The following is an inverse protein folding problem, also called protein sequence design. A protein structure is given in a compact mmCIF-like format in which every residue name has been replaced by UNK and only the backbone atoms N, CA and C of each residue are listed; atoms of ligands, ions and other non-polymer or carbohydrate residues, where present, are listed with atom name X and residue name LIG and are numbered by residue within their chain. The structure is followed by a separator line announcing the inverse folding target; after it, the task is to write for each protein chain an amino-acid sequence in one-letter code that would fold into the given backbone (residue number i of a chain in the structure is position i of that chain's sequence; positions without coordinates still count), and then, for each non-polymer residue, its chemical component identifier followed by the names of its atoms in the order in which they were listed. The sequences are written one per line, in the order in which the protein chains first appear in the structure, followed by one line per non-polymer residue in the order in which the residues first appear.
data_IF_062836846071
#
_entry.id   IF_062836846071
#
_cell.length_a   1.000
_cell.length_b   1.000
_cell.length_c   1.000
_cell.angle_alpha   90.00
_cell.angle_beta   90.00
_cell.angle_gamma   90.00
#
_symmetry.space_group_name_H-M   'P 1'
#
loop_
_entity.id
_entity.type
_entity.pdbx_description
1 polymer ?
#
# COMPACT_ATOMS: atom_id res chain seq x y z
N UNK A 1 36.53 13.46 -78.46
CA UNK A 1 37.17 12.74 -77.09
C UNK A 1 37.49 13.22 -76.06
N UNK A 2 37.03 14.38 -75.79
CA UNK A 2 36.86 15.60 -74.78
C UNK A 2 35.92 15.18 -74.03
N UNK A 3 34.80 15.81 -74.32
CA UNK A 3 33.44 15.12 -73.99
C UNK A 3 32.70 14.19 -73.08
N UNK A 4 33.66 12.92 -73.33
CA UNK A 4 33.48 11.67 -72.88
C UNK A 4 34.35 11.21 -71.30
N UNK A 5 35.85 12.09 -71.70
CA UNK A 5 36.26 12.55 -70.45
C UNK A 5 35.81 13.47 -69.55
N UNK A 6 34.92 14.44 -69.32
CA UNK A 6 34.74 15.46 -68.58
C UNK A 6 33.35 14.81 -68.40
N UNK A 7 32.06 13.53 -69.03
CA UNK A 7 31.07 13.02 -68.56
C UNK A 7 31.41 12.36 -67.30
N UNK A 8 32.21 11.57 -67.53
CA UNK A 8 33.41 10.39 -66.34
C UNK A 8 33.61 10.79 -65.50
N UNK A 9 34.26 11.99 -65.51
CA UNK A 9 34.73 13.03 -64.20
C UNK A 9 33.72 13.63 -63.49
N UNK A 10 32.94 14.10 -64.04
CA UNK A 10 31.29 14.76 -63.36
C UNK A 10 30.48 13.62 -62.55
N UNK A 11 30.77 12.37 -63.48
CA UNK A 11 29.83 11.30 -62.61
C UNK A 11 30.95 10.50 -61.62
N UNK A 12 32.08 10.70 -61.52
CA UNK A 12 32.94 10.06 -60.42
C UNK A 12 32.66 11.08 -59.50
N UNK A 13 32.50 12.09 -59.58
CA UNK A 13 32.56 13.77 -58.61
C UNK A 13 31.29 13.32 -58.21
N UNK A 14 30.33 13.56 -58.51
CA UNK A 14 28.86 13.08 -58.40
C UNK A 14 28.49 11.84 -57.13
N UNK A 15 29.30 10.82 -57.87
CA UNK A 15 29.02 9.69 -56.55
C UNK A 15 29.80 9.64 -55.65
N UNK A 16 31.23 10.29 -55.54
CA UNK A 16 32.02 11.11 -54.45
C UNK A 16 30.88 11.24 -53.43
N UNK A 17 30.78 12.48 -53.99
CA UNK A 17 29.88 13.78 -53.29
C UNK A 17 28.44 12.53 -52.77
N UNK A 18 27.57 11.96 -53.19
CA UNK A 18 26.72 11.18 -53.16
C UNK A 18 27.23 10.20 -51.51
N UNK A 19 28.39 9.49 -51.67
CA UNK A 19 29.08 8.38 -50.86
C UNK A 19 29.27 9.17 -49.60
N UNK A 20 29.99 10.38 -49.79
CA UNK A 20 30.17 10.92 -48.61
C UNK A 20 28.94 12.18 -47.65
N UNK A 21 28.13 12.13 -48.82
CA UNK A 21 26.71 12.32 -48.01
C UNK A 21 26.09 11.14 -47.30
N UNK A 22 25.94 10.22 -47.75
CA UNK A 22 25.39 8.94 -47.08
C UNK A 22 26.57 8.63 -45.59
N UNK A 23 27.61 8.62 -45.99
CA UNK A 23 28.83 8.68 -44.96
C UNK A 23 28.06 10.01 -43.63
N UNK A 24 28.17 10.86 -43.66
CA UNK A 24 27.59 11.90 -42.92
C UNK A 24 25.93 11.91 -42.48
N UNK A 25 25.39 11.55 -43.35
CA UNK A 25 23.78 10.90 -42.97
C UNK A 25 24.30 9.32 -41.64
N UNK A 26 25.03 8.71 -42.24
CA UNK A 26 25.31 7.33 -41.00
C UNK A 26 25.86 7.62 -40.08
N UNK A 27 26.86 8.98 -39.91
CA UNK A 27 27.37 9.51 -38.37
C UNK A 27 26.10 9.68 -37.73
N UNK A 28 25.60 10.99 -38.16
CA UNK A 28 24.09 11.24 -37.59
C UNK A 28 23.01 10.27 -36.84
N UNK A 29 22.78 9.00 -37.90
CA UNK A 29 21.95 8.04 -37.26
C UNK A 29 22.54 7.38 -36.40
N UNK A 30 23.75 7.26 -36.56
CA UNK A 30 24.59 6.46 -34.99
C UNK A 30 24.71 7.29 -33.85
N UNK A 31 24.69 8.52 -34.00
CA UNK A 31 24.62 9.82 -33.07
C UNK A 31 23.44 9.37 -32.29
N UNK A 32 21.75 9.20 -32.92
CA UNK A 32 20.62 9.42 -32.66
C UNK A 32 20.80 7.98 -32.18
N UNK A 33 21.33 7.07 -32.52
CA UNK A 33 21.00 5.28 -31.42
C UNK A 33 21.70 5.97 -30.07
N UNK A 34 22.87 6.38 -30.01
CA UNK A 34 23.46 6.72 -28.73
C UNK A 34 23.05 7.84 -28.13
N UNK A 35 22.33 8.76 -28.02
CA UNK A 35 20.86 9.18 -27.85
C UNK A 35 19.93 8.45 -27.31
N UNK A 36 19.16 7.95 -27.99
CA UNK A 36 17.92 6.69 -27.21
C UNK A 36 18.60 5.78 -26.46
N UNK A 37 19.80 5.29 -26.73
CA UNK A 37 19.94 4.32 -25.85
C UNK A 37 20.56 5.07 -24.51
N UNK A 38 21.23 6.46 -24.81
CA UNK A 38 21.17 7.30 -23.31
C UNK A 38 20.04 7.61 -22.56
N UNK A 39 18.40 7.91 -23.64
CA UNK A 39 17.66 8.22 -22.89
C UNK A 39 17.47 6.99 -22.18
N UNK A 40 17.52 5.57 -22.30
CA UNK A 40 16.76 4.07 -21.68
C UNK A 40 17.08 4.17 -20.59
N UNK A 41 17.77 4.86 -19.74
CA UNK A 41 18.87 5.00 -18.75
C UNK A 41 18.83 6.30 -17.70
N UNK A 42 17.68 7.08 -18.47
CA UNK A 42 17.52 8.37 -17.83
C UNK A 42 16.02 7.98 -16.42
N UNK A 43 17.30 8.87 -15.25
CA UNK A 43 15.82 8.07 -14.07
C UNK A 43 14.18 9.10 -14.63
N UNK A 44 14.36 10.26 -15.18
CA UNK A 44 13.26 11.02 -15.61
C UNK A 44 12.38 10.74 -16.52
N UNK A 45 11.50 10.01 -16.60
CA UNK A 45 10.61 9.41 -17.36
C UNK A 45 10.23 10.25 -18.81
N UNK A 46 9.87 11.44 -17.68
CA UNK A 46 8.97 12.28 -19.13
C UNK A 46 10.04 13.25 -20.03
N UNK A 47 11.26 13.44 -19.35
CA UNK A 47 12.46 14.37 -20.15
C UNK A 47 12.72 12.75 -21.34
N UNK A 48 12.98 11.44 -20.79
CA UNK A 48 13.66 10.36 -21.56
C UNK A 48 12.77 10.30 -22.54
N UNK A 49 11.32 10.50 -22.56
CA UNK A 49 9.92 10.76 -23.24
C UNK A 49 10.10 11.67 -24.69
N UNK A 50 10.51 12.85 -24.13
CA UNK A 50 10.80 13.94 -24.67
C UNK A 50 12.09 13.67 -26.00
N UNK A 51 13.07 13.24 -24.96
CA UNK A 51 14.20 12.77 -25.88
C UNK A 51 13.52 11.68 -26.80
N UNK A 52 13.46 10.55 -26.67
CA UNK A 52 12.93 9.94 -27.42
C UNK A 52 12.31 10.32 -28.94
N UNK A 53 10.91 10.98 -28.49
CA UNK A 53 10.10 11.64 -29.10
C UNK A 53 10.86 12.72 -30.33
N UNK A 54 11.82 13.74 -29.78
CA UNK A 54 12.62 14.09 -30.48
C UNK A 54 13.54 13.51 -31.74
N UNK A 55 14.56 12.80 -31.46
CA UNK A 55 15.04 11.43 -31.82
C UNK A 55 14.47 11.09 -33.10
N UNK A 56 13.18 10.52 -32.86
CA UNK A 56 12.60 9.84 -34.20
C UNK A 56 12.16 10.81 -34.70
N UNK A 57 11.71 12.33 -34.33
CA UNK A 57 11.86 13.45 -35.21
C UNK A 57 12.96 13.38 -36.19
N UNK A 58 13.69 13.73 -35.65
CA UNK A 58 15.45 13.83 -36.16
C UNK A 58 15.76 13.01 -37.20
N UNK A 59 15.18 11.65 -37.00
CA UNK A 59 15.71 10.27 -37.59
C UNK A 59 14.91 10.32 -39.36
N UNK A 60 13.86 10.70 -39.15
CA UNK A 60 12.89 11.14 -40.26
C UNK A 60 13.61 12.45 -41.56
N UNK A 61 14.27 13.36 -40.65
CA UNK A 61 14.77 14.36 -41.10
C UNK A 61 16.04 14.01 -42.04
N UNK A 62 16.77 12.88 -42.23
CA UNK A 62 17.90 12.34 -42.53
C UNK A 62 18.25 11.35 -43.50
N UNK A 63 18.76 12.01 -44.37
CA UNK A 63 18.92 11.06 -45.86
C UNK A 63 18.83 9.53 -45.74
N UNK A 64 19.42 9.28 -46.86
CA UNK A 64 20.11 7.72 -47.18
C UNK A 64 21.37 7.53 -46.64
N UNK A 65 21.23 6.21 -45.91
CA UNK A 65 22.72 5.83 -45.78
C UNK A 65 23.21 4.74 -46.41
N UNK A 66 24.19 4.58 -46.44
CA UNK A 66 25.10 2.86 -47.02
C UNK A 66 24.01 2.10 -46.99
N UNK A 67 23.40 1.61 -47.74
CA UNK A 67 22.70 0.54 -48.18
C UNK A 67 23.36 -1.18 -46.87
N UNK A 68 24.29 -1.13 -46.83
CA UNK A 68 25.44 -2.11 -46.03
C UNK A 68 24.89 -2.02 -44.20
N UNK A 69 24.52 -0.80 -44.26
CA UNK A 69 24.20 -0.23 -42.60
C UNK A 69 22.93 0.39 -42.67
N UNK A 70 22.18 0.33 -43.53
CA UNK A 70 20.60 1.01 -43.28
C UNK A 70 19.98 -0.05 -42.20
N UNK A 71 19.99 -1.10 -42.55
CA UNK A 71 19.20 -2.47 -41.47
C UNK A 71 19.27 -2.23 -40.16
N UNK A 72 21.05 -2.45 -39.65
CA UNK A 72 21.62 -2.28 -38.88
C UNK A 72 21.61 -1.45 -37.53
N UNK A 73 21.61 -0.25 -38.51
CA UNK A 73 21.41 0.99 -38.02
C UNK A 73 19.72 1.46 -37.37
N UNK A 74 19.13 1.67 -38.41
CA UNK A 74 17.61 1.20 -38.29
C UNK A 74 16.71 0.63 -37.44
N UNK A 75 17.31 -1.16 -37.25
CA UNK A 75 16.96 -2.07 -36.10
C UNK A 75 17.65 -1.07 -34.95
N UNK A 76 18.80 -1.01 -34.43
CA UNK A 76 19.35 -0.25 -33.63
C UNK A 76 18.72 0.31 -32.45
N UNK A 77 18.65 1.55 -33.27
CA UNK A 77 17.74 2.80 -32.95
C UNK A 77 15.88 2.48 -32.74
N UNK A 78 15.58 1.49 -33.77
CA UNK A 78 14.36 1.12 -33.49
C UNK A 78 14.13 0.17 -31.70
N UNK A 79 15.16 -0.57 -31.60
CA UNK A 79 14.85 -1.30 -30.22
C UNK A 79 15.03 -0.70 -29.41
N UNK A 80 16.01 0.85 -29.34
CA UNK A 80 16.26 1.21 -28.42
C UNK A 80 14.92 1.77 -28.21
N UNK A 81 14.30 2.57 -28.70
CA UNK A 81 13.15 3.24 -28.84
C UNK A 81 12.07 2.59 -28.05
N UNK A 82 11.67 1.27 -28.56
CA UNK A 82 10.87 0.40 -28.54
C UNK A 82 11.29 0.09 -26.70
N UNK A 83 12.39 -0.20 -26.60
CA UNK A 83 12.98 -0.76 -25.60
C UNK A 83 12.34 0.43 -23.89
N UNK A 84 12.54 1.70 -24.54
CA UNK A 84 12.43 2.84 -23.32
C UNK A 84 11.12 3.02 -23.56
N UNK A 85 10.39 2.42 -24.69
CA UNK A 85 8.29 2.54 -24.00
C UNK A 85 7.78 0.80 -23.32
N UNK A 86 8.25 0.16 -23.56
CA UNK A 86 8.24 -1.40 -23.02
C UNK A 86 8.91 -0.92 -21.24
N UNK A 87 9.64 -0.81 -20.95
CA UNK A 87 10.16 0.28 -19.89
C UNK A 87 9.10 0.08 -18.72
N UNK A 88 8.71 1.07 -18.99
CA UNK A 88 7.14 1.75 -17.85
C UNK A 88 5.85 0.38 -17.88
N UNK A 89 5.63 -0.35 -19.32
CA UNK A 89 5.03 -1.10 -19.69
C UNK A 89 5.74 -2.46 -18.64
N UNK A 90 6.29 -2.59 -18.63
CA UNK A 90 7.10 -3.83 -17.89
C UNK A 90 7.16 -3.34 -16.31
N UNK A 91 7.76 -1.94 -15.71
CA UNK A 91 7.43 -1.49 -14.47
C UNK A 91 6.20 -1.69 -14.09
N UNK A 92 4.91 -1.83 -14.70
CA UNK A 92 4.17 -1.55 -14.55
C UNK A 92 3.49 -2.61 -14.02
N UNK A 93 3.60 -3.57 -14.97
CA UNK A 93 3.42 -5.06 -14.99
C UNK A 93 4.20 -5.69 -13.63
N UNK A 94 5.42 -5.44 -13.59
CA UNK A 94 6.32 -6.08 -12.35
C UNK A 94 5.57 -5.64 -11.06
N UNK A 95 5.03 -4.66 -11.23
CA UNK A 95 4.27 -3.78 -9.79
C UNK A 95 2.72 -4.31 -9.74
N UNK A 96 2.15 -4.97 -10.92
CA UNK A 96 0.92 -5.44 -10.71
C UNK A 96 1.33 -7.26 -10.13
N UNK A 97 2.16 -7.36 -10.97
CA UNK A 97 2.40 -9.06 -10.09
C UNK A 97 2.59 -9.33 -9.19
N UNK A 98 3.27 -8.25 -8.22
CA UNK A 98 4.27 -7.89 -7.28
C UNK A 98 3.07 -7.81 -6.17
N UNK A 99 2.03 -7.30 -6.47
CA UNK A 99 0.51 -6.54 -5.62
C UNK A 99 0.18 -7.78 -5.63
N UNK A 100 -0.14 -8.23 -6.61
CA UNK A 100 -0.88 -9.96 -7.30
C UNK A 100 -0.72 -10.68 -6.02
N UNK A 101 1.04 -11.22 -5.99
CA UNK A 101 1.59 -12.19 -4.84
C UNK A 101 1.01 -12.09 -3.62
N UNK A 102 1.40 -10.69 -3.25
CA UNK A 102 1.50 -10.22 -2.23
C UNK A 102 -0.19 -11.01 -1.72
N UNK A 103 -1.39 -10.41 -2.40
CA UNK A 103 -3.07 -10.74 -2.51
C UNK A 103 -2.72 -11.93 -2.10
N UNK A 104 -2.23 -12.87 -2.72
CA UNK A 104 -2.60 -14.32 -2.72
C UNK A 104 -2.16 -14.92 -1.78
N UNK A 105 -0.74 -14.77 -1.34
CA UNK A 105 -0.34 -14.73 0.26
C UNK A 105 -1.11 -14.65 1.50
N UNK A 106 -1.61 -13.03 1.34
CA UNK A 106 -1.98 -12.85 2.27
C UNK A 106 -3.74 -13.91 2.45
N UNK A 107 -3.78 -14.06 1.28
CA UNK A 107 -5.35 -15.25 1.42
C UNK A 107 -5.30 -16.92 2.09
N UNK A 108 -4.15 -16.80 1.17
CA UNK A 108 -3.53 -18.08 1.96
C UNK A 108 -3.70 -18.22 3.50
N UNK A 109 -2.91 -17.00 4.01
CA UNK A 109 -2.64 -16.93 5.26
C UNK A 109 -3.74 -17.13 6.30
N UNK A 110 -4.87 -16.09 5.40
CA UNK A 110 -6.04 -15.75 6.02
C UNK A 110 -7.14 -17.40 6.38
N UNK A 111 -7.18 -18.10 4.95
CA UNK A 111 -7.51 -19.60 4.95
C UNK A 111 -7.13 -20.20 5.70
N UNK A 112 -5.33 -20.13 6.30
CA UNK A 112 -4.94 -20.80 7.30
C UNK A 112 -5.55 -20.58 8.74
N UNK A 113 -5.78 -19.56 9.02
CA UNK A 113 -6.49 -19.20 10.13
C UNK A 113 -7.36 -19.30 9.98
N UNK A 114 -8.53 -18.85 8.98
CA UNK A 114 -10.21 -19.56 9.25
C UNK A 114 -10.31 -20.93 9.63
N UNK A 115 -8.96 -22.06 8.98
CA UNK A 115 -9.18 -23.37 9.02
C UNK A 115 -9.17 -23.52 10.63
N UNK A 116 -7.60 -23.14 11.34
CA UNK A 116 -7.12 -22.81 12.60
C UNK A 116 -8.39 -23.43 13.78
N UNK A 117 -9.55 -21.40 13.46
CA UNK A 117 -10.31 -21.13 14.05
C UNK A 117 -11.61 -22.38 14.03
N UNK A 118 -11.74 -23.24 12.74
CA UNK A 118 -12.79 -23.86 12.67
C UNK A 118 -12.64 -25.41 13.41
N UNK A 119 -10.73 -25.05 13.44
CA UNK A 119 -11.24 -26.59 14.62
C UNK A 119 -10.95 -26.99 15.59
N UNK A 120 -11.17 -25.57 16.39
CA UNK A 120 -11.46 -25.49 18.27
C UNK A 120 -12.86 -26.05 18.15
N UNK A 121 -12.95 -26.60 19.07
CA UNK A 121 -13.87 -26.91 20.05
C UNK A 121 -14.34 -26.98 21.69
N UNK A 122 -14.88 -27.11 21.82
CA UNK A 122 -15.11 -27.33 23.82
C UNK A 122 -14.07 -27.84 24.11
N UNK A 123 -13.57 -29.21 23.69
CA UNK A 123 -12.60 -29.90 23.82
C UNK A 123 -11.13 -29.61 23.62
N UNK A 124 -10.86 -28.60 22.44
CA UNK A 124 -9.97 -28.06 22.07
C UNK A 124 -9.70 -26.80 22.29
N UNK A 125 -10.08 -25.79 23.11
CA UNK A 125 -10.23 -24.63 23.57
C UNK A 125 -8.96 -23.60 22.29
N UNK A 126 -9.13 -22.64 22.32
CA UNK A 126 -8.22 -21.94 22.17
C UNK A 126 -7.45 -21.29 23.12
N UNK A 127 -6.34 -20.65 22.82
CA UNK A 127 -5.56 -20.16 24.47
C UNK A 127 -4.98 -18.91 23.34
N UNK A 128 -4.82 -17.38 24.92
CA UNK A 128 -4.32 -16.43 24.70
C UNK A 128 -2.98 -16.63 23.93
N UNK A 129 -1.92 -17.33 24.17
CA UNK A 129 -0.44 -18.03 23.75
C UNK A 129 -0.78 -17.81 22.41
N UNK A 130 -1.77 -18.68 21.84
CA UNK A 130 -2.16 -19.21 20.37
C UNK A 130 -2.95 -18.39 19.32
N UNK A 131 -3.48 -17.36 20.13
CA UNK A 131 -3.62 -15.97 19.82
C UNK A 131 -2.70 -15.08 19.49
N UNK A 132 -1.82 -14.82 20.46
CA UNK A 132 -0.90 -14.22 20.01
C UNK A 132 0.41 -14.43 19.23
N UNK A 133 0.48 -15.81 18.68
CA UNK A 133 1.29 -16.64 18.01
C UNK A 133 0.84 -16.14 16.67
N UNK A 134 -1.12 -16.17 16.51
CA UNK A 134 -1.56 -15.89 15.13
C UNK A 134 -1.40 -14.47 14.69
N UNK A 135 -1.52 -13.48 15.71
CA UNK A 135 -1.19 -12.03 15.59
C UNK A 135 0.61 -12.19 15.20
N UNK A 136 1.31 -12.56 15.88
CA UNK A 136 2.78 -12.54 15.91
C UNK A 136 3.06 -12.70 14.22
N UNK A 137 2.44 -13.90 13.48
CA UNK A 137 2.45 -14.71 12.32
C UNK A 137 2.34 -13.73 11.47
N UNK A 138 0.54 -12.73 11.36
CA UNK A 138 0.28 -12.35 10.19
C UNK A 138 1.19 -11.04 10.81
N UNK A 139 1.61 -10.47 11.27
CA UNK A 139 2.66 -9.23 11.34
C UNK A 139 3.89 -9.74 10.88
N UNK A 140 4.28 -10.40 10.83
CA UNK A 140 5.66 -10.62 10.27
C UNK A 140 5.74 -10.82 8.86
N UNK A 141 4.35 -11.62 8.41
CA UNK A 141 4.32 -11.26 6.93
C UNK A 141 4.69 -9.88 6.25
N UNK A 142 3.97 -8.80 6.69
CA UNK A 142 4.01 -7.94 6.62
C UNK A 142 2.93 -6.92 7.27
N UNK A 143 3.33 -5.94 7.74
CA UNK A 143 2.17 -4.37 8.25
C UNK A 143 1.33 -4.02 7.24
N UNK A 144 0.60 -4.13 6.32
CA UNK A 144 -0.58 -3.86 4.97
C UNK A 144 -1.21 -5.07 4.23
N UNK A 145 -1.84 -6.16 5.37
CA UNK A 145 -2.76 -6.49 4.97
C UNK A 145 -3.74 -5.08 4.23
N UNK A 146 -4.46 -5.72 2.75
CA UNK A 146 -5.34 -4.23 2.12
C UNK A 146 -6.18 -4.25 3.66
N UNK A 147 -7.35 -3.08 3.77
CA UNK A 147 -8.08 -3.01 4.45
C UNK A 147 -8.96 -3.90 4.22
N UNK A 148 -9.53 -4.86 3.46
CA UNK A 148 -10.31 -5.83 3.55
C UNK A 148 -9.32 -7.36 3.99
N UNK A 149 -8.33 -7.64 4.08
CA UNK A 149 -7.68 -8.33 4.62
C UNK A 149 -7.22 -8.04 6.49
N UNK A 150 -7.25 -7.01 6.81
CA UNK A 150 -7.42 -7.03 7.87
C UNK A 150 -8.50 -6.54 8.39
N UNK A 151 -9.73 -6.69 8.16
CA UNK A 151 -11.18 -6.71 9.00
C UNK A 151 -11.11 -8.48 8.51
N UNK A 152 -11.10 -9.30 7.65
CA UNK A 152 -11.20 -10.23 7.48
C UNK A 152 -10.18 -10.78 9.01
N UNK A 153 -8.72 -10.60 9.07
CA UNK A 153 -7.69 -10.92 10.17
C UNK A 153 -8.78 -10.82 11.81
N UNK A 154 -8.99 -9.83 11.59
CA UNK A 154 -9.60 -8.78 12.99
C UNK A 154 -11.31 -9.63 13.18
N UNK A 155 -12.03 -10.01 12.29
CA UNK A 155 -13.04 -10.89 12.42
C UNK A 155 -12.87 -12.49 12.83
N UNK A 156 -12.03 -12.95 12.31
CA UNK A 156 -11.52 -14.22 12.71
C UNK A 156 -10.56 -14.50 14.19
N UNK A 157 -9.58 -13.52 14.29
CA UNK A 157 -9.55 -13.05 16.12
C UNK A 157 -10.43 -13.26 16.84
N UNK A 158 -11.77 -12.25 16.45
CA UNK A 158 -12.73 -12.24 17.47
C UNK A 158 -13.50 -13.68 17.63
N UNK A 159 -13.37 -14.54 16.64
CA UNK A 159 -14.28 -15.74 16.73
C UNK A 159 -13.13 -16.40 17.20
N UNK A 160 -11.50 -16.66 17.17
CA UNK A 160 -10.79 -17.27 17.84
C UNK A 160 -11.16 -17.35 19.17
N UNK A 161 -11.13 -15.89 20.20
CA UNK A 161 -11.40 -15.30 21.66
C UNK A 161 -12.87 -15.81 22.00
N UNK A 162 -13.50 -16.12 21.20
CA UNK A 162 -14.82 -16.56 21.56
C UNK A 162 -14.96 -17.78 22.24
N UNK A 163 -13.50 -18.84 21.71
CA UNK A 163 -13.09 -20.21 22.49
C UNK A 163 -12.32 -20.09 23.36
N UNK A 164 -11.79 -18.92 23.61
CA UNK A 164 -11.21 -19.30 25.25
C UNK A 164 -11.58 -19.29 26.20
N UNK A 165 -11.82 -20.19 26.92
CA UNK A 165 -12.55 -20.37 28.00
C UNK A 165 -11.59 -19.84 29.26
N UNK A 166 -12.41 -19.07 30.18
CA UNK A 166 -12.32 -18.21 31.40
C UNK A 166 -11.85 -17.04 30.90
N UNK A 167 -11.72 -16.32 29.54
CA UNK A 167 -11.15 -15.13 29.14
C UNK A 167 -12.62 -13.97 29.68
N UNK A 168 -11.80 -13.10 30.87
CA UNK A 168 -13.00 -11.98 31.14
C UNK A 168 -13.44 -11.41 29.11
N UNK A 169 -14.58 -11.12 29.41
CA UNK A 169 -15.18 -10.02 28.41
C UNK A 169 -13.95 -8.90 28.05
N UNK A 170 -14.18 -8.03 29.39
CA UNK A 170 -13.11 -6.51 29.23
C UNK A 170 -11.75 -7.18 28.56
N UNK A 171 -10.76 -7.97 28.99
CA UNK A 171 -9.87 -8.58 28.64
C UNK A 171 -9.60 -9.01 26.92
N UNK A 172 -10.62 -9.64 26.72
CA UNK A 172 -10.93 -9.46 25.13
C UNK A 172 -10.97 -8.82 24.79
N UNK A 173 -11.77 -7.37 24.98
CA UNK A 173 -12.35 -5.93 24.12
C UNK A 173 -11.10 -5.56 24.16
N UNK A 174 -9.60 -5.21 25.06
CA UNK A 174 -8.94 -5.30 24.98
C UNK A 174 -7.93 -5.68 24.18
N UNK A 175 -7.69 -7.09 23.96
CA UNK A 175 -6.98 -7.21 22.82
C UNK A 175 -7.72 -7.19 21.45
N UNK A 176 -8.82 -7.13 21.51
CA UNK A 176 -9.64 -6.37 19.89
C UNK A 176 -8.87 -4.97 19.16
N UNK A 177 -8.94 -4.59 20.72
CA UNK A 177 -9.42 -2.64 20.26
C UNK A 177 -7.86 -2.78 20.18
N UNK A 178 -6.51 -3.44 20.64
CA UNK A 178 -5.01 -3.82 20.34
C UNK A 178 -4.70 -3.85 19.06
N UNK A 179 -5.58 -4.90 18.49
CA UNK A 179 -5.33 -5.50 17.52
C UNK A 179 -6.10 -4.26 15.88
N UNK A 180 -7.29 -3.24 16.40
CA UNK A 180 -7.69 -2.28 16.06
C UNK A 180 -6.66 -1.16 15.74
N UNK A 181 -5.79 -0.58 16.72
CA UNK A 181 -5.08 0.52 17.19
C UNK A 181 -3.88 -0.10 15.92
N UNK A 182 -3.28 -0.95 16.01
CA UNK A 182 -2.24 -1.08 15.36
C UNK A 182 -2.57 -1.66 13.52
N UNK A 183 -4.21 -1.57 13.68
CA UNK A 183 -4.20 -1.46 11.92
C UNK A 183 -4.36 -0.16 11.87
N UNK A 184 -5.01 0.44 12.62
CA UNK A 184 -4.51 2.52 12.64
C UNK A 184 -3.14 2.93 12.26
N UNK A 185 -2.67 2.58 13.05
CA UNK A 185 -1.00 2.66 13.47
C UNK A 185 -0.22 2.49 11.81
N UNK A 186 -0.76 1.23 11.14
CA UNK A 186 -0.40 1.04 9.90
C UNK A 186 -0.63 1.47 8.51
N UNK A 187 -2.21 2.20 8.61
CA UNK A 187 -2.36 2.80 8.01
C UNK A 187 -1.79 4.17 7.13
N UNK A 188 -1.62 5.31 6.29
CA UNK A 188 -1.43 6.35 5.67
C UNK A 188 -1.96 7.88 6.49
N UNK A 189 -3.30 7.55 6.95
CA UNK A 189 -3.85 8.26 7.98
C UNK A 189 -3.71 8.18 9.23
N UNK A 190 -2.62 7.64 10.03
CA UNK A 190 -2.96 6.83 10.96
C UNK A 190 -2.97 7.45 12.36
N UNK A 191 -2.30 9.42 12.07
CA UNK A 191 -2.43 10.10 12.81
C UNK A 191 -3.79 10.86 13.07
N UNK A 192 -4.14 10.79 11.95
CA UNK A 192 -5.53 11.70 12.11
C UNK A 192 -6.99 10.73 12.27
N UNK A 193 -6.83 9.30 12.43
CA UNK A 193 -7.49 8.08 12.54
C UNK A 193 -7.18 8.23 14.12
N UNK A 194 -6.26 7.69 14.43
CA UNK A 194 -5.93 7.58 16.51
C UNK A 194 -6.33 8.85 17.14
N UNK A 195 -6.65 9.52 16.03
CA UNK A 195 -6.96 11.16 17.02
C UNK A 195 -8.36 11.09 17.04
N UNK A 196 -8.90 11.16 16.13
CA UNK A 196 -10.57 10.46 15.97
C UNK A 196 -10.95 9.26 17.29
N UNK A 197 -10.32 8.62 16.72
CA UNK A 197 -10.38 7.47 18.29
C UNK A 197 -10.38 7.42 19.44
N UNK A 198 -9.31 8.27 19.71
CA UNK A 198 -9.03 9.13 21.28
C UNK A 198 -10.10 9.93 21.84
N UNK A 199 -10.31 11.24 20.94
CA UNK A 199 -11.53 12.38 20.80
C UNK A 199 -12.72 11.07 21.19
N UNK A 200 -13.16 10.48 20.47
CA UNK A 200 -14.27 9.54 20.88
C UNK A 200 -14.31 8.97 22.50
N UNK A 201 -13.40 8.22 22.70
CA UNK A 201 -13.14 7.73 23.70
C UNK A 201 -13.04 8.83 25.18
N UNK A 202 -12.49 9.89 24.71
CA UNK A 202 -12.34 11.29 25.66
C UNK A 202 -13.78 11.53 26.02
N UNK A 203 -14.84 11.45 24.96
CA UNK A 203 -15.94 11.98 24.58
C UNK A 203 -17.04 11.16 25.51
N UNK A 204 -16.68 9.42 25.49
CA UNK A 204 -17.63 8.84 26.25
C UNK A 204 -16.98 8.44 27.68
N UNK A 205 -15.78 9.06 27.99
CA UNK A 205 -15.46 9.23 29.37
C UNK A 205 -16.19 10.52 30.01
N UNK A 206 -16.03 11.39 29.81
CA UNK A 206 -16.82 12.47 29.83
C UNK A 206 -18.73 12.58 29.94
N UNK A 207 -19.00 12.00 29.07
CA UNK A 207 -20.66 11.32 28.65
C UNK A 207 -20.98 10.52 30.51
N UNK A 208 -20.19 9.58 30.52
CA UNK A 208 -19.97 8.83 31.76
C UNK A 208 -19.97 9.38 33.13
N UNK A 209 -18.99 10.16 33.02
CA UNK A 209 -18.70 10.77 34.56
C UNK A 209 -19.83 12.26 34.60
N UNK A 210 -20.42 12.79 33.59
CA UNK A 210 -21.81 13.34 33.96
C UNK A 210 -22.73 12.43 34.37
N UNK A 211 -22.76 11.47 33.81
CA UNK A 211 -24.15 10.68 34.38
C UNK A 211 -23.64 10.00 36.00
N UNK A 212 -22.49 9.86 35.92
CA UNK A 212 -22.44 9.25 37.40
C UNK A 212 -22.77 10.52 38.32
N UNK A 213 -22.15 12.03 38.06
CA UNK A 213 -22.67 12.87 38.72
C UNK A 213 -23.85 13.18 39.24
N UNK A 214 -25.03 13.30 38.13
CA UNK A 214 -25.82 13.37 38.19
C UNK A 214 -26.71 11.91 39.01
N UNK A 215 -26.24 10.99 39.09
CA UNK A 215 -26.74 9.79 39.57
C UNK A 215 -26.60 9.66 41.13
N UNK A 216 -25.20 10.37 41.32
CA UNK A 216 -24.58 10.69 42.61
C UNK A 216 -25.13 12.17 43.34
N UNK A 217 -25.81 13.03 42.60
CA UNK A 217 -26.98 13.84 43.13
C UNK A 217 -28.42 13.24 43.57
N UNK A 218 -28.97 12.68 42.44
CA UNK A 218 -29.66 11.41 42.76
C UNK A 218 -29.53 11.15 44.15
N UNK A 219 -29.06 10.51 44.03
CA UNK A 219 -28.68 9.50 45.31
C UNK A 219 -28.59 10.17 46.52
N UNK A 220 -28.29 11.21 46.83
CA UNK A 220 -27.72 11.84 47.70
C UNK A 220 -29.41 12.97 47.91
N UNK A 221 -30.30 13.09 47.14
CA UNK A 221 -31.40 13.60 47.25
C UNK A 221 -32.48 11.97 48.45
N UNK A 222 -32.38 10.99 47.60
CA UNK A 222 -33.13 9.51 47.86
C UNK A 222 -32.88 9.34 49.27
N UNK A 223 -31.13 9.62 49.74
CA UNK A 223 -30.72 9.48 51.03
C UNK A 223 -31.30 10.04 52.26
N UNK A 224 -32.49 10.72 52.10
CA UNK A 224 -33.18 11.64 52.71
C UNK A 224 -34.13 11.21 53.53
N UNK A 225 -34.97 10.07 52.04
CA UNK A 225 -36.39 9.89 52.56
C UNK A 225 -36.15 8.29 52.89
N UNK A 226 -36.85 8.03 54.18
CA UNK A 226 -37.45 6.60 54.65
C UNK A 226 -37.58 5.26 54.05
N UNK A 227 -37.94 5.59 52.82
CA UNK A 227 -38.05 3.96 52.21
C UNK A 227 -37.85 3.93 50.55
N UNK A 228 -36.64 4.77 50.11
CA UNK A 228 -36.14 4.89 48.94
C UNK A 228 -34.78 3.53 49.01
N UNK A 229 -35.22 2.87 50.29
CA UNK A 229 -33.47 1.95 50.08
C UNK A 229 -32.91 0.78 48.62
N UNK A 230 -34.18 0.64 47.88
CA UNK A 230 -34.22 -0.36 46.86
C UNK A 230 -33.47 0.66 45.19
N UNK A 231 -34.31 1.87 45.32
CA UNK A 231 -34.02 3.08 44.40
C UNK A 231 -32.39 3.31 44.64
N UNK A 232 -31.84 3.50 45.91
CA UNK A 232 -30.57 3.69 45.95
C UNK A 232 -29.65 2.73 45.66
N UNK A 233 -30.02 1.11 45.99
CA UNK A 233 -29.19 -0.10 45.10
C UNK A 233 -29.00 0.38 43.87
N UNK A 234 -29.88 0.32 43.31
CA UNK A 234 -30.26 0.55 41.73
C UNK A 234 -29.26 1.77 41.46
N UNK A 235 -29.65 2.75 42.02
CA UNK A 235 -28.53 4.43 41.31
C UNK A 235 -27.10 3.63 41.91
N UNK A 236 -26.82 3.02 42.94
CA UNK A 236 -25.67 2.56 43.16
C UNK A 236 -25.11 1.52 42.75
N UNK A 237 -25.40 0.50 42.02
CA UNK A 237 -25.12 -0.35 41.27
C UNK A 237 -24.69 0.03 39.70
N UNK A 238 -25.74 0.96 39.18
CA UNK A 238 -25.66 1.76 38.01
C UNK A 238 -23.97 2.57 38.05
N UNK A 239 -23.89 3.23 39.17
CA UNK A 239 -22.68 4.30 39.52
C UNK A 239 -21.58 3.46 39.07
N UNK A 240 -21.83 2.32 40.04
CA UNK A 240 -20.30 1.18 39.85
C UNK A 240 -20.12 0.72 38.53
N UNK A 241 -21.26 0.35 37.90
CA UNK A 241 -21.25 -0.11 36.51
C UNK A 241 -20.69 1.19 35.42
N UNK A 242 -21.10 2.16 35.42
CA UNK A 242 -20.70 3.22 34.45
C UNK A 242 -18.69 3.70 35.11
N UNK A 243 -18.47 3.51 36.23
CA UNK A 243 -17.14 3.75 36.90
C UNK A 243 -16.55 2.24 36.14
N UNK A 244 -16.76 1.26 36.14
CA UNK A 244 -15.79 -0.21 35.50
C UNK A 244 -16.06 0.15 34.12
N UNK A 245 -16.91 0.93 33.64
CA UNK A 245 -16.42 1.29 32.19
C UNK A 245 -15.65 2.10 31.69
N UNK A 246 -15.62 3.24 32.70
CA UNK A 246 -14.88 4.70 32.44
C UNK A 246 -13.49 3.89 32.49
N UNK A 247 -12.97 2.89 33.61
CA UNK A 247 -11.72 1.92 33.98
C UNK A 247 -11.48 1.36 32.32
N UNK A 248 -12.46 0.56 31.99
CA UNK A 248 -12.14 0.30 30.56
C UNK A 248 -11.69 1.07 29.49
N UNK A 249 -12.62 1.97 29.18
CA UNK A 249 -12.03 3.17 28.47
C UNK A 249 -10.46 3.91 28.53
N UNK A 250 -10.65 4.14 29.84
CA UNK A 250 -9.13 4.67 30.28
C UNK A 250 -7.87 3.46 29.69
N UNK A 251 -8.38 2.50 30.12
CA UNK A 251 -6.77 1.64 29.44
C UNK A 251 -7.11 1.40 27.74
N UNK A 252 -7.94 1.37 27.23
CA UNK A 252 -8.22 1.87 25.75
C UNK A 252 -7.66 3.03 25.41
N UNK A 253 -7.52 4.10 26.09
CA UNK A 253 -6.91 5.40 25.84
C UNK A 253 -5.26 5.15 26.05
N UNK A 254 -5.19 5.13 27.28
CA UNK A 254 -3.59 4.05 27.12
C UNK A 254 -3.09 3.54 26.11
N UNK A 255 -3.79 2.38 25.52
CA UNK A 255 -3.10 1.59 24.40
C UNK A 255 -2.98 2.76 23.32
N UNK A 256 -4.18 3.82 22.72
CA UNK A 256 -3.69 4.38 21.91
C UNK A 256 -2.58 5.16 22.07
N UNK A 257 -2.37 6.07 22.91
CA UNK A 257 -0.98 6.24 23.64
C UNK A 257 0.46 6.11 23.74
N UNK A 258 0.18 4.79 23.74
CA UNK A 258 1.68 3.81 23.92
C UNK A 258 1.96 3.82 22.05
#
# INVERSE_FOLDING_TARGET
MGAYKGFFQRKNQFFKALDEEKGQNLKRKLELCDQAEAALENPNWEEGREIVIRLQKEWKLIGRVPEKQSDKVWNRFRTACDAFFDRKNQEAKQREVKAQLVSQEQAAHLDRFADTVAALTPDNPGTIEGFRELVAEWRAYGASGGPRAEEKFQTLMGKYLDTVPGLPYAERADLLFQLQVERLKAGPDAQQALYKKEQGLRRDINELENDIATLQTNLEFFARSKNANQLREEYQGRIDEAKLRIDALKKQLKIIRS
#
